data_IF_845765068263
#
_entry.id   IF_845765068263
#
_cell.length_a   1.000
_cell.length_b   1.000
_cell.length_c   1.000
_cell.angle_alpha   90.00
_cell.angle_beta   90.00
_cell.angle_gamma   90.00
#
_symmetry.space_group_name_H-M   'P 1'
#
loop_
_entity.id
_entity.type
_entity.pdbx_description
1 polymer ?
#
# COMPACT_ATOMS: atom_id res chain seq x y z
N UNK A 1 3.17 -25.96 8.39
CA UNK A 1 3.99 -24.72 7.84
C UNK A 1 3.22 -24.51 6.39
N UNK A 2 2.38 -23.57 6.74
CA UNK A 2 1.23 -23.64 4.74
C UNK A 2 2.15 -22.29 4.54
N UNK A 3 1.65 -22.48 3.02
CA UNK A 3 2.30 -21.02 2.52
C UNK A 3 1.83 -21.47 1.08
N UNK A 4 0.63 -20.87 0.27
CA UNK A 4 0.15 -20.96 -1.15
C UNK A 4 -0.73 -19.27 -1.43
N UNK A 5 -1.66 -19.55 -2.28
CA UNK A 5 -2.31 -18.59 -3.18
C UNK A 5 -3.17 -17.77 -1.98
N UNK A 6 -3.50 -16.75 -2.02
CA UNK A 6 -5.12 -16.81 -1.95
C UNK A 6 -5.91 -17.31 -2.95
N UNK A 7 -7.24 -17.61 -2.49
CA UNK A 7 -8.18 -18.56 -3.53
C UNK A 7 -8.20 -17.69 -5.00
N UNK A 8 -8.29 -16.55 -5.25
CA UNK A 8 -8.70 -15.78 -6.32
C UNK A 8 -7.24 -15.24 -7.09
N UNK A 9 -6.35 -15.76 -6.47
CA UNK A 9 -4.21 -15.01 -6.88
C UNK A 9 -3.34 -16.32 -7.20
N UNK A 10 -2.51 -15.91 -7.87
CA UNK A 10 -1.44 -17.03 -7.71
C UNK A 10 -0.47 -16.48 -6.64
N UNK A 11 0.53 -17.39 -6.53
CA UNK A 11 1.07 -17.46 -6.03
C UNK A 11 2.94 -17.63 -6.32
N UNK A 12 4.00 -17.12 -6.19
CA UNK A 12 5.20 -17.62 -6.48
C UNK A 12 5.96 -17.74 -5.64
N UNK A 13 6.82 -18.65 -5.21
CA UNK A 13 8.18 -18.05 -4.14
C UNK A 13 9.28 -19.13 -4.80
N UNK A 14 10.33 -18.94 -3.82
CA UNK A 14 11.66 -19.42 -3.58
C UNK A 14 12.00 -19.97 -2.92
N UNK A 15 12.10 -21.04 -2.60
CA UNK A 15 12.23 -22.04 -1.80
C UNK A 15 13.83 -22.31 -2.06
N UNK A 16 15.14 -22.49 -0.58
CA UNK A 16 16.43 -22.41 -0.52
C UNK A 16 16.18 -23.82 0.67
N UNK A 17 16.84 -24.66 0.11
CA UNK A 17 17.29 -26.25 1.18
C UNK A 17 18.74 -25.98 1.58
N UNK A 18 19.13 -25.97 2.89
CA UNK A 18 20.26 -25.72 2.86
C UNK A 18 20.43 -27.35 3.43
N UNK A 19 21.64 -28.16 3.39
CA UNK A 19 22.03 -28.85 3.93
C UNK A 19 20.52 -30.29 2.68
N UNK A 20 21.17 -30.55 1.87
CA UNK A 20 20.40 -31.05 0.94
C UNK A 20 19.92 -32.47 1.06
N UNK A 21 21.61 -33.06 1.47
CA UNK A 21 22.01 -34.49 2.25
C UNK A 21 20.68 -34.87 3.41
N UNK A 22 21.20 -33.88 4.43
CA UNK A 22 20.00 -34.64 6.05
C UNK A 22 18.63 -33.88 6.17
N UNK A 23 18.05 -32.81 4.91
CA UNK A 23 16.74 -32.21 5.11
C UNK A 23 15.60 -33.07 4.06
N UNK A 24 14.57 -33.44 4.68
CA UNK A 24 14.11 -33.89 4.29
C UNK A 24 12.71 -33.65 4.51
N UNK A 25 11.81 -33.11 3.08
CA UNK A 25 10.43 -32.31 2.84
C UNK A 25 9.66 -33.19 2.83
N UNK A 26 8.48 -33.78 3.87
CA UNK A 26 7.33 -34.60 3.56
C UNK A 26 5.72 -33.48 3.17
N UNK A 27 5.75 -34.12 2.26
CA UNK A 27 4.66 -33.75 2.05
C UNK A 27 3.29 -34.23 2.52
N UNK A 28 2.46 -33.34 3.11
CA UNK A 28 1.16 -33.55 3.86
C UNK A 28 0.07 -33.23 3.04
N UNK A 29 -1.13 -33.87 3.69
CA UNK A 29 -2.47 -33.60 2.80
C UNK A 29 -2.58 -32.45 2.62
N UNK A 30 -3.91 -32.43 1.38
CA UNK A 30 -3.87 -30.52 0.81
C UNK A 30 -4.95 -30.23 1.72
N UNK A 31 -4.40 -29.28 2.15
CA UNK A 31 -5.71 -27.74 3.12
C UNK A 31 -6.76 -27.75 1.98
N UNK A 32 -8.06 -28.59 3.01
CA UNK A 32 -9.29 -28.23 2.25
C UNK A 32 -9.43 -26.67 2.54
N UNK A 33 -10.72 -26.15 1.78
CA UNK A 33 -10.91 -24.91 1.53
C UNK A 33 -11.56 -24.85 3.56
N UNK A 34 -12.05 -25.55 3.99
CA UNK A 34 -12.57 -25.15 5.40
C UNK A 34 -11.22 -24.67 5.98
N UNK A 35 -10.27 -25.81 6.28
CA UNK A 35 -9.07 -25.40 6.88
C UNK A 35 -8.74 -24.04 6.41
N UNK A 36 -8.44 -24.16 4.97
CA UNK A 36 -7.72 -22.43 4.73
C UNK A 36 -8.30 -21.29 5.07
N UNK A 37 -10.01 -21.50 4.75
CA UNK A 37 -10.58 -20.55 5.72
C UNK A 37 -10.46 -20.02 7.19
N UNK A 38 -10.35 -20.67 7.26
CA UNK A 38 -10.52 -20.70 8.97
C UNK A 38 -8.63 -20.39 9.30
N UNK A 39 -7.92 -20.87 8.60
CA UNK A 39 -6.70 -20.25 9.08
C UNK A 39 -6.31 -18.50 8.52
N UNK A 40 -7.50 -18.70 7.81
CA UNK A 40 -7.04 -16.98 7.22
C UNK A 40 -7.98 -15.92 7.75
N UNK A 41 -9.01 -16.93 8.06
CA UNK A 41 -9.38 -15.64 9.09
C UNK A 41 -8.62 -14.90 9.64
N UNK A 42 -9.58 -13.45 9.66
CA UNK A 42 -8.95 -12.37 10.32
C UNK A 42 -8.99 -11.87 11.51
N UNK A 43 -8.37 -13.45 12.31
CA UNK A 43 -8.67 -13.53 13.51
C UNK A 43 -7.60 -12.20 14.75
N UNK A 44 -7.89 -11.30 14.38
CA UNK A 44 -7.75 -9.98 15.08
C UNK A 44 -9.19 -9.59 15.35
N UNK A 45 -9.46 -10.06 16.55
CA UNK A 45 -10.51 -10.41 17.31
C UNK A 45 -10.77 -8.83 17.81
N UNK A 46 -11.31 -8.41 17.21
CA UNK A 46 -12.30 -7.01 17.74
C UNK A 46 -11.24 -5.94 17.47
N UNK A 47 -12.23 -4.28 16.84
CA UNK A 47 -10.97 -3.10 17.09
C UNK A 47 -10.11 -3.17 17.99
N UNK A 48 -9.38 -2.76 17.92
CA UNK A 48 -8.68 -1.93 19.01
C UNK A 48 -8.89 -1.41 19.99
N UNK A 49 -10.30 -0.63 20.11
CA UNK A 49 -11.83 -0.54 21.02
C UNK A 49 -11.50 -1.85 22.36
N UNK A 50 -11.22 -2.67 21.80
CA UNK A 50 -12.21 -4.00 22.51
C UNK A 50 -10.51 -4.92 23.21
N UNK A 51 -9.77 -4.58 22.18
CA UNK A 51 -8.56 -5.56 22.84
C UNK A 51 -7.21 -4.49 23.13
N UNK A 52 -7.47 -3.39 22.85
CA UNK A 52 -6.77 -2.47 23.94
C UNK A 52 -6.95 -1.04 23.78
N UNK A 53 -7.90 -1.04 24.25
CA UNK A 53 -8.87 0.75 25.03
C UNK A 53 -8.12 1.70 25.39
N UNK A 54 -7.21 1.21 26.06
CA UNK A 54 -6.59 2.72 26.91
C UNK A 54 -5.15 3.51 25.34
N UNK A 55 -5.24 2.60 24.24
CA UNK A 55 -4.18 2.59 23.16
C UNK A 55 -5.16 3.30 21.96
N UNK A 56 -6.73 3.14 21.80
CA UNK A 56 -7.27 3.58 20.90
C UNK A 56 -7.93 4.59 21.68
N UNK A 57 -8.14 5.15 22.99
CA UNK A 57 -8.48 5.90 23.52
C UNK A 57 -7.42 7.48 23.54
N UNK A 58 -6.22 7.01 23.98
CA UNK A 58 -4.86 7.82 23.48
C UNK A 58 -5.07 8.06 21.84
N UNK A 59 -4.53 7.35 21.29
CA UNK A 59 -4.94 7.46 19.43
C UNK A 59 -6.00 8.57 18.83
N UNK A 60 -7.06 8.27 19.31
CA UNK A 60 -8.35 9.13 18.94
C UNK A 60 -8.07 10.17 19.51
N UNK A 61 -7.75 10.46 20.56
CA UNK A 61 -6.89 11.96 21.11
C UNK A 61 -6.21 12.42 20.62
N UNK A 62 -5.08 12.14 19.73
CA UNK A 62 -3.64 12.39 19.76
C UNK A 62 -4.57 13.03 17.98
N UNK A 63 -5.51 12.25 17.11
CA UNK A 63 -5.65 12.09 15.91
C UNK A 63 -7.06 13.48 15.67
N UNK A 64 -7.60 13.36 16.74
CA UNK A 64 -8.20 14.99 17.08
C UNK A 64 -7.55 15.93 16.94
N UNK A 65 -6.38 16.19 17.81
CA UNK A 65 -5.64 17.37 18.19
C UNK A 65 -5.22 17.66 16.97
N UNK A 66 -4.44 16.65 15.93
CA UNK A 66 -4.10 16.96 14.83
C UNK A 66 -4.89 17.79 14.02
N UNK A 67 -6.03 17.19 13.89
CA UNK A 67 -7.01 17.78 13.00
C UNK A 67 -7.81 19.36 13.30
N UNK A 68 -7.04 19.05 15.02
CA UNK A 68 -8.00 20.62 15.33
C UNK A 68 -6.70 22.05 14.85
N UNK A 69 -5.74 21.46 15.41
CA UNK A 69 -4.37 22.01 15.14
C UNK A 69 -3.64 22.37 14.08
N UNK A 70 -4.01 21.32 13.17
CA UNK A 70 -3.22 21.31 11.34
C UNK A 70 -3.58 22.16 10.68
N UNK A 71 -3.07 22.85 9.90
CA UNK A 71 -3.03 23.82 9.26
C UNK A 71 -3.59 22.87 7.56
N UNK A 72 -3.44 22.22 7.30
CA UNK A 72 -3.49 21.18 5.97
C UNK A 72 -5.53 20.87 6.19
N UNK A 73 -5.53 21.23 4.98
CA UNK A 73 -6.63 20.96 4.52
C UNK A 73 -7.26 19.32 4.65
N UNK A 74 -8.23 18.89 4.37
CA UNK A 74 -8.86 17.40 4.19
C UNK A 74 -7.91 16.44 3.54
N UNK A 75 -8.38 17.23 1.82
CA UNK A 75 -7.44 16.25 0.86
C UNK A 75 -6.18 16.09 1.69
N UNK A 76 -4.80 17.30 0.91
CA UNK A 76 -3.50 17.66 1.28
C UNK A 76 -3.84 16.51 3.21
N UNK A 77 -4.00 16.41 3.98
CA UNK A 77 -4.21 16.03 4.99
C UNK A 77 -3.74 14.18 4.18
N UNK A 78 -5.15 13.76 3.84
CA UNK A 78 -5.43 11.99 2.90
C UNK A 78 -3.82 12.10 2.29
N UNK A 79 -3.84 12.73 1.62
CA UNK A 79 -2.38 12.52 0.78
C UNK A 79 -0.98 12.62 1.21
N UNK A 80 -1.00 13.59 2.60
CA UNK A 80 0.16 13.02 3.27
C UNK A 80 0.30 11.61 3.91
N UNK A 81 -1.14 11.26 4.83
CA UNK A 81 -1.13 9.96 5.23
C UNK A 81 -0.68 8.77 4.25
N UNK A 82 -1.11 8.87 3.29
CA UNK A 82 -0.78 8.17 2.42
C UNK A 82 0.61 7.97 1.90
N UNK A 83 1.00 8.99 1.67
CA UNK A 83 2.68 8.89 1.82
C UNK A 83 3.12 8.43 3.12
N UNK A 84 2.88 8.78 4.29
CA UNK A 84 3.68 8.45 5.21
C UNK A 84 3.62 6.64 5.37
N UNK A 85 2.25 6.15 5.45
CA UNK A 85 1.59 4.52 4.95
C UNK A 85 2.66 3.67 4.21
N UNK A 86 2.86 4.47 2.59
CA UNK A 86 4.10 3.99 2.41
C UNK A 86 5.46 3.66 2.59
N UNK A 87 5.54 5.02 3.20
CA UNK A 87 7.22 5.21 3.57
C UNK A 87 7.25 4.23 4.91
N UNK A 88 6.29 4.12 5.89
CA UNK A 88 6.31 3.06 7.14
C UNK A 88 6.11 1.49 6.48
N UNK A 89 5.90 1.44 5.17
CA UNK A 89 4.94 -0.29 5.08
C UNK A 89 3.50 -0.59 5.51
N UNK A 90 2.83 0.38 5.78
CA UNK A 90 1.74 -0.03 6.60
C UNK A 90 1.10 -0.18 5.44
N UNK A 91 0.75 -1.38 4.93
CA UNK A 91 0.17 -1.65 4.24
C UNK A 91 -1.94 -1.91 4.44
N UNK A 92 -2.17 -2.26 5.48
CA UNK A 92 -3.97 -2.17 5.91
C UNK A 92 -3.83 -0.91 6.09
N UNK A 93 -3.21 0.28 6.68
CA UNK A 93 -3.65 1.25 7.04
C UNK A 93 -3.94 2.28 5.81
N UNK A 94 -2.64 1.59 4.44
CA UNK A 94 -2.62 2.24 3.19
C UNK A 94 -4.21 2.22 2.82
N UNK A 95 -4.34 0.84 2.68
CA UNK A 95 -6.16 0.10 2.04
C UNK A 95 -6.81 1.50 2.26
N UNK A 96 -6.84 1.24 4.34
CA UNK A 96 -8.51 2.14 4.77
C UNK A 96 -8.04 3.49 4.35
N UNK A 97 -6.90 3.90 4.45
CA UNK A 97 -6.75 5.77 4.25
C UNK A 97 -7.05 5.99 2.85
N UNK A 98 -6.84 4.89 1.78
CA UNK A 98 -6.66 5.26 -0.08
C UNK A 98 -8.49 5.44 0.14
N UNK A 99 -9.13 3.64 0.53
CA UNK A 99 -11.05 4.70 0.51
C UNK A 99 -11.12 5.80 0.82
N UNK A 100 -10.71 6.35 2.27
CA UNK A 100 -11.41 7.78 2.66
C UNK A 100 -10.68 8.64 1.81
N UNK A 101 -9.76 8.46 0.80
CA UNK A 101 -9.24 9.30 -0.02
C UNK A 101 -10.10 9.50 -1.14
N UNK A 102 -10.42 8.34 -1.71
CA UNK A 102 -11.28 8.60 -3.12
C UNK A 102 -12.46 9.02 -2.11
N UNK A 103 -12.72 8.77 -1.44
CA UNK A 103 -14.66 8.84 -1.04
C UNK A 103 -14.42 10.62 -0.64
N UNK A 104 -12.89 11.07 -0.57
CA UNK A 104 -12.71 12.82 0.13
C UNK A 104 -12.82 13.29 -1.50
N UNK A 105 -12.80 12.69 -2.47
CA UNK A 105 -12.52 12.91 -3.57
C UNK A 105 -11.17 13.22 -4.50
N UNK A 106 -10.08 12.02 -3.39
CA UNK A 106 -8.89 12.59 -4.90
C UNK A 106 -9.19 11.37 -5.62
N UNK A 107 -8.71 11.75 -6.88
CA UNK A 107 -8.80 11.28 -7.80
C UNK A 107 -7.46 10.17 -8.35
N UNK A 108 -8.34 9.00 -8.72
CA UNK A 108 -7.27 7.97 -9.29
C UNK A 108 -5.94 8.16 -10.23
N UNK A 109 -5.91 9.19 -10.25
CA UNK A 109 -4.51 9.96 -10.80
C UNK A 109 -3.72 10.35 -9.78
N UNK A 110 -4.34 10.84 -9.19
CA UNK A 110 -3.55 12.16 -8.12
C UNK A 110 -3.24 10.73 -7.34
N UNK A 111 -4.12 9.78 -6.57
CA UNK A 111 -3.55 8.80 -6.01
C UNK A 111 -1.69 7.67 -6.56
N UNK A 112 -1.98 7.66 -7.98
CA UNK A 112 -1.09 6.96 -9.11
C UNK A 112 -0.06 8.20 -8.94
N UNK A 113 -0.03 9.21 -9.03
CA UNK A 113 1.15 10.14 -9.05
C UNK A 113 1.72 10.65 -7.44
N UNK A 114 1.05 10.02 -6.52
CA UNK A 114 1.91 10.01 -5.21
C UNK A 114 2.58 8.39 -5.06
N UNK A 115 1.92 7.52 -5.69
CA UNK A 115 2.68 5.93 -5.32
C UNK A 115 4.06 6.73 -6.33
N UNK A 116 4.15 7.03 -7.96
CA UNK A 116 5.34 7.20 -8.81
C UNK A 116 6.09 8.40 -8.17
N UNK A 117 5.74 9.00 -7.62
CA UNK A 117 6.51 9.95 -6.72
C UNK A 117 7.67 9.47 -6.04
N UNK A 118 6.67 8.51 -4.81
CA UNK A 118 7.10 7.79 -3.51
C UNK A 118 8.51 7.13 -4.08
N UNK A 119 8.40 5.90 -5.37
CA UNK A 119 9.54 5.69 -5.64
C UNK A 119 11.14 5.86 -5.78
N UNK A 120 11.20 7.47 -5.92
CA UNK A 120 12.25 8.09 -5.96
C UNK A 120 12.97 8.24 -4.40
N UNK A 121 11.77 8.16 -3.62
CA UNK A 121 12.13 8.27 -1.63
C UNK A 121 12.64 7.07 -1.00
N UNK A 122 11.70 6.19 -1.34
CA UNK A 122 11.14 5.20 -0.83
C UNK A 122 12.21 3.53 -1.57
N UNK A 123 11.79 3.68 -3.05
CA UNK A 123 12.10 2.85 -3.99
C UNK A 123 11.34 1.97 -4.28
N UNK A 124 11.49 1.53 -5.53
CA UNK A 124 10.61 0.50 -6.50
C UNK A 124 10.04 -0.59 -5.61
N UNK A 125 10.73 -1.29 -5.02
CA UNK A 125 10.94 -2.50 -4.37
C UNK A 125 9.86 -2.10 -3.28
N UNK A 126 9.78 -1.12 -2.61
CA UNK A 126 8.64 -0.78 -1.53
C UNK A 126 7.54 -0.72 -1.75
N UNK A 127 7.64 0.14 -2.97
CA UNK A 127 6.33 0.41 -3.56
C UNK A 127 5.32 -0.20 -4.10
N UNK A 128 5.98 -0.58 -5.22
CA UNK A 128 5.32 -2.49 -5.82
C UNK A 128 4.00 -2.96 -4.55
N UNK A 129 4.30 -3.38 -3.40
CA UNK A 129 2.95 -3.74 -3.24
C UNK A 129 1.73 -2.84 -3.06
N UNK A 130 2.28 -0.96 -2.80
CA UNK A 130 0.73 -0.28 -2.67
C UNK A 130 0.50 -0.09 -4.37
N UNK A 131 0.84 -0.25 -4.91
CA UNK A 131 0.98 -0.20 -6.54
C UNK A 131 -0.44 -1.33 -7.14
N UNK A 132 0.02 -3.09 -6.08
CA UNK A 132 -0.89 -3.96 -6.38
C UNK A 132 -2.76 -3.17 -5.72
N UNK A 133 -2.03 -3.18 -3.99
CA UNK A 133 -3.44 -2.41 -3.60
C UNK A 133 -4.14 -1.20 -4.08
N UNK A 134 -3.37 -0.44 -4.55
CA UNK A 134 -4.36 0.64 -5.27
C UNK A 134 -5.17 0.05 -6.31
N UNK A 135 -4.14 -0.86 -7.29
CA UNK A 135 -4.83 -1.68 -8.23
C UNK A 135 -6.57 -1.75 -8.12
N UNK A 136 -5.97 -2.89 -7.40
CA UNK A 136 -6.92 -3.87 -6.67
C UNK A 136 -8.75 -2.98 -6.49
N UNK A 137 -8.24 -1.85 -5.26
CA UNK A 137 -8.83 -1.34 -4.88
C UNK A 137 -10.11 -0.35 -6.16
N UNK A 138 -8.87 -0.17 -7.44
CA UNK A 138 -9.80 1.37 -8.09
C UNK A 138 -10.64 0.14 -9.02
N UNK A 139 -9.74 -1.17 -9.48
CA UNK A 139 -10.81 -1.96 -10.23
C UNK A 139 -11.85 -2.59 -8.89
N UNK A 140 -11.86 -2.96 -8.33
CA UNK A 140 -12.65 -2.87 -7.44
C UNK A 140 -14.21 -1.73 -7.36
N UNK A 141 -13.77 -0.49 -7.62
CA UNK A 141 -14.54 0.67 -7.86
C UNK A 141 -15.14 0.81 -9.45
N UNK A 142 -14.50 -0.42 -10.23
CA UNK A 142 -15.13 0.11 -11.39
C UNK A 142 -14.27 0.80 -12.48
N UNK A 143 -12.93 1.34 -11.83
CA UNK A 143 -12.27 1.96 -12.38
C UNK A 143 -11.44 0.85 -13.28
N UNK A 144 -11.16 1.60 -14.69
CA UNK A 144 -10.60 1.01 -15.78
C UNK A 144 -9.45 1.61 -15.70
N UNK A 145 -8.49 0.33 -15.97
CA UNK A 145 -6.69 0.72 -15.71
C UNK A 145 -6.16 -0.06 -17.42
N UNK A 146 -5.26 0.95 -17.59
CA UNK A 146 -4.36 1.75 -17.24
C UNK A 146 -5.25 3.28 -17.16
N UNK A 147 -4.74 4.09 -16.46
CA UNK A 147 -5.36 5.28 -16.24
C UNK A 147 -4.59 6.06 -17.40
N UNK A 148 -5.14 7.05 -17.49
CA UNK A 148 -4.39 8.32 -19.00
C UNK A 148 -2.46 8.76 -18.23
N UNK A 149 -1.58 8.38 -18.91
CA UNK A 149 -0.59 9.21 -18.51
C UNK A 149 -0.56 10.50 -18.49
N UNK A 150 -0.05 10.91 -17.35
CA UNK A 150 0.49 12.55 -17.01
C UNK A 150 1.48 13.02 -17.21
N UNK A 151 2.61 11.76 -17.69
CA UNK A 151 3.93 12.64 -18.13
C UNK A 151 3.64 13.39 -19.42
N UNK A 152 4.75 14.37 -18.91
CA UNK A 152 5.23 15.65 -19.99
C UNK A 152 6.37 15.55 -20.63
N UNK A 153 6.74 14.58 -20.51
CA UNK A 153 8.74 14.20 -21.08
C UNK A 153 8.66 12.75 -21.39
N UNK A 154 9.35 12.77 -23.13
CA UNK A 154 9.78 11.42 -23.60
C UNK A 154 11.37 11.41 -23.07
N UNK A 155 11.54 9.82 -23.29
CA UNK A 155 13.12 9.22 -23.06
C UNK A 155 13.73 10.29 -23.34
N UNK A 156 13.65 11.24 -25.09
CA UNK A 156 14.85 12.25 -25.45
C UNK A 156 14.86 13.20 -24.80
N UNK A 157 13.90 14.08 -24.34
CA UNK A 157 13.41 15.02 -23.46
C UNK A 157 13.17 15.41 -22.20
N UNK A 158 13.46 14.43 -21.61
CA UNK A 158 13.56 14.18 -20.05
C UNK A 158 15.39 14.94 -19.28
N UNK A 159 16.42 14.68 -19.80
CA UNK A 159 17.37 15.27 -19.22
C UNK A 159 17.31 16.62 -19.57
N UNK A 160 17.08 16.98 -20.54
CA UNK A 160 16.69 18.11 -20.96
C UNK A 160 16.04 19.47 -19.97
N UNK A 161 14.64 18.86 -20.17
CA UNK A 161 13.46 19.60 -18.82
C UNK A 161 13.82 19.68 -17.47
N UNK A 162 14.39 18.20 -17.40
CA UNK A 162 14.64 17.98 -15.69
C UNK A 162 16.19 19.08 -15.22
N UNK A 163 17.20 18.95 -16.37
CA UNK A 163 18.09 20.51 -16.36
C UNK A 163 17.44 21.63 -16.08
N UNK A 164 16.57 21.80 -17.11
CA UNK A 164 15.79 23.25 -17.45
C UNK A 164 15.05 23.91 -15.79
N UNK A 165 14.37 22.55 -15.38
CA UNK A 165 14.02 22.41 -14.07
C UNK A 165 14.49 22.68 -13.00
N UNK A 166 15.56 22.24 -12.59
CA UNK A 166 16.59 22.63 -11.70
C UNK A 166 17.67 24.02 -11.86
N UNK A 167 17.76 24.12 -13.14
CA UNK A 167 18.16 25.02 -13.34
C UNK A 167 17.10 26.51 -13.02
N UNK A 168 15.79 25.98 -12.87
CA UNK A 168 14.89 27.43 -13.31
C UNK A 168 14.58 27.46 -11.06
N UNK A 169 15.03 26.58 -10.43
CA UNK A 169 14.60 26.24 -8.89
C UNK A 169 15.99 26.59 -8.33
N UNK A 170 17.58 26.66 -8.21
CA UNK A 170 18.55 26.48 -7.80
C UNK A 170 19.42 28.19 -8.70
N UNK A 171 19.14 28.06 -9.90
CA UNK A 171 19.65 29.22 -10.71
C UNK A 171 21.12 29.22 -11.62
#
# INVERSE_FOLDING_TARGET
HWHGAAPDSWFSHLAIECNPQTNKNTWLERVDDEQYAEATKDDRGGGLSDTDPELDAIWGHFAKEVQEYGDLNTKTRLMVTLVSNIASQARTEYRMMLESALNAGITPIEIKEILYQAVAYAGMAKVMDFIGITNDVLLARGVRLPLEGQSVVSSETRFDKGLGLQKSIFG
#
